data_IF_810446306984
#
_entry.id   IF_810446306984
#
_cell.length_a   1.000
_cell.length_b   1.000
_cell.length_c   1.000
_cell.angle_alpha   90.00
_cell.angle_beta   90.00
_cell.angle_gamma   90.00
#
_symmetry.space_group_name_H-M   'P 1'
#
loop_
_entity.id
_entity.type
_entity.pdbx_description
1 polymer ?
#
# COMPACT_ATOMS: atom_id res chain seq x y z
N UNK A 1 10.83 -3.79 9.24
CA UNK A 1 9.88 -3.98 10.59
C UNK A 1 10.81 -3.36 11.83
N UNK A 2 10.49 -2.55 12.48
CA UNK A 2 10.58 -1.85 14.05
C UNK A 2 9.82 -2.52 14.48
N UNK A 3 10.59 -4.05 15.41
CA UNK A 3 9.70 -4.49 16.30
C UNK A 3 9.98 -3.42 17.70
N UNK A 4 9.11 -2.49 17.78
CA UNK A 4 8.51 -1.70 18.90
C UNK A 4 7.64 -1.99 19.66
N UNK A 5 7.84 -2.51 21.11
CA UNK A 5 6.60 -2.56 22.31
C UNK A 5 5.97 -0.91 22.62
N UNK A 6 6.75 -0.37 22.37
CA UNK A 6 6.51 0.76 22.68
C UNK A 6 5.16 1.39 22.00
N UNK A 7 4.46 2.09 22.58
CA UNK A 7 3.00 3.04 22.35
C UNK A 7 3.72 4.15 21.45
N UNK A 8 4.87 4.65 21.84
CA UNK A 8 5.55 6.25 21.33
C UNK A 8 6.94 5.66 20.97
N UNK A 9 7.52 5.93 19.87
CA UNK A 9 8.74 6.17 19.45
C UNK A 9 8.80 7.42 18.30
N UNK A 10 10.66 7.53 18.44
CA UNK A 10 11.16 8.23 17.60
C UNK A 10 12.00 7.84 17.09
N UNK A 11 12.12 7.91 15.35
CA UNK A 11 12.77 7.91 14.24
C UNK A 11 13.36 8.64 13.35
N UNK A 12 14.50 9.31 13.28
CA UNK A 12 15.01 10.19 12.13
C UNK A 12 13.94 11.62 12.25
N UNK A 13 13.66 11.83 13.70
CA UNK A 13 12.83 12.93 13.85
C UNK A 13 11.77 12.79 13.70
N UNK A 14 11.01 11.64 13.09
CA UNK A 14 9.29 11.40 13.13
C UNK A 14 9.34 10.79 14.32
N UNK A 15 7.67 11.49 14.75
CA UNK A 15 7.30 10.84 15.90
C UNK A 15 6.28 9.59 15.49
N UNK A 16 6.13 8.48 15.94
CA UNK A 16 5.54 7.21 15.30
C UNK A 16 4.22 7.07 16.83
N UNK A 17 3.13 7.03 16.93
CA UNK A 17 2.31 6.85 17.70
C UNK A 17 1.38 5.18 16.98
N UNK A 18 1.55 4.55 18.22
CA UNK A 18 1.48 3.06 17.45
C UNK A 18 -0.20 2.25 18.18
N UNK A 19 -0.78 1.66 17.82
CA UNK A 19 -2.40 1.13 18.14
C UNK A 19 -1.87 0.02 18.69
N UNK A 20 -1.67 -0.67 20.00
CA UNK A 20 -1.12 -1.70 20.66
C UNK A 20 -2.08 -2.68 20.10
N UNK A 21 -0.84 -4.19 19.96
CA UNK A 21 -1.05 -4.88 19.36
C UNK A 21 -2.66 -5.74 20.22
N UNK A 22 -2.69 -6.36 19.11
CA UNK A 22 -4.09 -7.30 19.76
C UNK A 22 -3.69 -9.07 20.08
N UNK A 23 -3.49 -8.95 22.11
CA UNK A 23 -3.35 -10.62 21.72
C UNK A 23 -4.18 -11.70 21.37
N UNK A 24 -3.35 -12.92 19.97
CA UNK A 24 -4.43 -13.24 19.70
C UNK A 24 -5.41 -14.16 20.31
N UNK A 25 -6.23 -13.98 20.98
CA UNK A 25 -6.70 -15.27 21.50
C UNK A 25 -7.91 -15.66 20.72
N UNK A 26 -8.07 -16.63 20.38
CA UNK A 26 -9.26 -17.58 19.78
C UNK A 26 -9.41 -17.37 18.11
N UNK A 27 -10.68 -18.21 18.06
CA UNK A 27 -10.61 -17.89 16.45
C UNK A 27 -11.81 -16.79 15.64
N UNK A 28 -10.60 -16.06 14.90
CA UNK A 28 -11.31 -14.92 14.12
C UNK A 28 -12.60 -15.08 13.47
N UNK A 29 -13.34 -14.40 14.01
CA UNK A 29 -14.78 -14.30 12.95
C UNK A 29 -14.48 -13.06 12.09
N UNK A 30 -14.00 -13.80 10.59
CA UNK A 30 -14.45 -12.03 9.67
C UNK A 30 -15.54 -11.60 9.86
N UNK A 31 -14.94 -10.51 9.45
CA UNK A 31 -15.72 -9.07 10.22
C UNK A 31 -15.64 -8.49 11.19
N UNK A 32 -15.79 -9.24 12.36
CA UNK A 32 -15.49 -8.82 13.44
C UNK A 32 -14.58 -8.16 14.19
N UNK A 33 -13.19 -8.89 13.85
CA UNK A 33 -11.82 -8.90 13.71
C UNK A 33 -11.57 -7.40 13.07
N UNK A 34 -11.65 -7.48 12.06
CA UNK A 34 -11.71 -6.03 11.29
C UNK A 34 -12.66 -4.83 11.71
N UNK A 35 -13.65 -4.52 12.70
CA UNK A 35 -14.30 -4.24 12.91
C UNK A 35 -14.17 -3.47 14.47
N UNK A 36 -13.22 -4.64 14.92
CA UNK A 36 -12.65 -3.83 16.13
C UNK A 36 -11.56 -3.67 16.29
N UNK A 37 -10.66 -3.76 15.43
CA UNK A 37 -9.58 -3.42 14.76
C UNK A 37 -9.65 -1.72 14.40
N UNK A 38 -10.64 -1.71 13.74
CA UNK A 38 -11.07 -0.50 12.75
C UNK A 38 -11.37 0.53 14.71
N UNK A 39 -12.18 -0.04 15.28
CA UNK A 39 -12.59 0.75 16.79
C UNK A 39 -11.47 1.47 17.81
N UNK A 40 -10.62 0.44 17.90
CA UNK A 40 -9.20 0.07 18.34
C UNK A 40 -8.12 1.46 17.71
N UNK A 41 -8.12 1.76 16.10
CA UNK A 41 -7.37 2.51 15.82
C UNK A 41 -8.43 3.77 15.50
N UNK A 42 -9.49 3.89 15.70
CA UNK A 42 -10.41 4.82 15.78
C UNK A 42 -10.19 5.57 17.54
N UNK A 43 -10.23 5.00 18.41
CA UNK A 43 -9.90 4.91 20.02
C UNK A 43 -8.83 6.35 19.86
N UNK A 44 -7.24 5.53 19.19
CA UNK A 44 -5.87 5.47 19.63
C UNK A 44 -6.02 6.99 18.87
N UNK A 45 -6.36 6.88 17.74
CA UNK A 45 -6.12 7.79 16.48
C UNK A 45 -6.90 9.29 17.35
N UNK A 46 -7.56 8.97 17.82
CA UNK A 46 -8.47 10.04 18.56
C UNK A 46 -7.65 11.12 19.88
N UNK A 47 -7.50 9.49 20.52
CA UNK A 47 -6.53 10.24 21.60
C UNK A 47 -5.17 11.23 20.95
N UNK A 48 -4.18 10.76 20.00
CA UNK A 48 -3.51 11.24 19.35
C UNK A 48 -3.90 12.70 19.09
N UNK A 49 -5.04 12.42 17.78
CA UNK A 49 -5.56 13.95 17.53
C UNK A 49 -5.46 15.13 18.38
N UNK A 50 -6.37 14.64 19.46
CA UNK A 50 -6.41 15.65 20.95
C UNK A 50 -4.95 15.96 21.43
N UNK A 51 -3.91 15.36 21.27
CA UNK A 51 -2.75 15.71 21.92
C UNK A 51 -2.02 16.75 21.02
N UNK A 52 -1.90 16.08 19.50
CA UNK A 52 -0.97 16.49 18.61
C UNK A 52 -1.74 17.57 18.12
N UNK A 53 -2.96 17.76 17.39
CA UNK A 53 -3.62 18.95 17.26
C UNK A 53 -3.79 19.05 15.96
N UNK A 54 -3.62 17.97 15.28
CA UNK A 54 -3.45 17.83 13.22
C UNK A 54 -4.37 19.00 12.68
N UNK A 55 -3.70 19.56 11.67
CA UNK A 55 -5.01 20.50 10.68
C UNK A 55 -5.14 19.35 10.04
N UNK A 56 -4.34 18.68 9.73
CA UNK A 56 -5.08 17.52 8.43
C UNK A 56 -4.76 16.17 9.14
N UNK A 57 -5.66 14.82 9.03
CA UNK A 57 -5.82 14.08 8.83
C UNK A 57 -5.02 12.71 7.40
N UNK A 58 -4.01 12.21 6.72
CA UNK A 58 -3.82 11.47 6.08
C UNK A 58 -3.89 9.92 6.04
N UNK A 59 -5.06 9.69 5.72
CA UNK A 59 -4.97 8.14 5.77
C UNK A 59 -4.63 7.35 4.27
N UNK A 60 -3.73 6.51 4.66
CA UNK A 60 -3.06 5.63 3.63
C UNK A 60 -4.26 4.44 3.49
N UNK A 61 -4.34 3.71 2.65
CA UNK A 61 -5.18 2.76 2.25
C UNK A 61 -3.85 1.22 3.16
N UNK A 62 -5.28 0.68 3.30
CA UNK A 62 -6.34 -0.02 3.19
C UNK A 62 -7.78 0.73 3.92
N UNK A 63 -8.81 0.86 3.19
CA UNK A 63 -10.05 1.41 3.89
C UNK A 63 -10.46 1.28 5.29
N UNK A 64 -9.75 0.49 5.84
CA UNK A 64 -9.77 0.10 7.89
C UNK A 64 -8.91 1.16 8.51
N UNK A 65 -8.23 2.08 7.20
CA UNK A 65 -7.35 2.91 8.22
C UNK A 65 -8.35 4.39 7.63
N UNK A 66 -8.51 4.42 6.26
CA UNK A 66 -10.05 5.46 6.32
C UNK A 66 -10.97 5.96 6.96
N UNK A 67 -11.72 4.88 7.42
CA UNK A 67 -12.88 5.05 8.21
C UNK A 67 -12.62 5.73 9.45
N UNK A 68 -11.64 4.91 9.79
CA UNK A 68 -11.59 5.49 11.17
C UNK A 68 -10.76 6.76 11.25
N UNK A 69 -10.10 7.08 10.40
CA UNK A 69 -9.49 8.22 10.28
C UNK A 69 -11.12 9.31 9.76
N UNK A 70 -11.84 9.02 9.02
CA UNK A 70 -13.23 10.02 8.92
C UNK A 70 -14.04 9.88 9.93
N UNK A 71 -13.87 8.87 10.86
CA UNK A 71 -14.84 9.58 11.96
C UNK A 71 -14.42 10.01 12.73
N UNK A 72 -12.92 10.12 13.17
CA UNK A 72 -12.47 11.05 14.22
C UNK A 72 -12.09 12.44 13.61
N UNK A 73 -11.78 12.36 12.24
CA UNK A 73 -11.64 13.54 11.40
C UNK A 73 -12.96 14.37 11.63
N UNK A 74 -14.66 14.04 11.19
CA UNK A 74 -15.74 14.57 11.64
C UNK A 74 -15.79 14.94 12.78
N UNK A 75 -15.53 13.88 14.41
CA UNK A 75 -15.97 14.28 15.39
C UNK A 75 -14.80 15.83 16.03
N UNK A 76 -13.92 15.87 15.33
CA UNK A 76 -12.96 16.94 15.56
C UNK A 76 -12.62 18.24 14.74
N UNK A 77 -13.56 18.33 13.90
CA UNK A 77 -13.36 19.03 12.88
C UNK A 77 -12.27 19.24 11.74
N UNK A 78 -11.75 18.16 11.90
CA UNK A 78 -10.25 18.38 11.02
C UNK A 78 -10.53 17.77 9.95
N UNK A 79 -10.11 17.99 8.61
CA UNK A 79 -9.97 17.45 7.56
C UNK A 79 -9.71 16.33 6.73
N UNK A 80 -9.74 15.46 6.31
CA UNK A 80 -9.36 14.11 6.03
C UNK A 80 -8.75 13.85 4.87
N UNK A 81 -7.56 13.68 4.15
CA UNK A 81 -7.38 13.20 3.08
C UNK A 81 -7.22 11.79 2.91
N UNK A 82 -7.45 10.94 1.87
CA UNK A 82 -6.99 9.29 1.31
C UNK A 82 -6.20 9.35 0.27
N UNK A 83 -5.10 8.87 0.33
CA UNK A 83 -4.38 7.85 -0.43
C UNK A 83 -4.10 6.72 -0.17
N UNK A 84 -4.93 6.33 -1.95
CA UNK A 84 -5.25 4.86 -2.34
C UNK A 84 -3.91 4.52 -3.12
N UNK A 85 -3.15 3.45 -2.69
CA UNK A 85 -2.08 2.71 -3.39
C UNK A 85 -2.59 1.21 -4.20
N UNK A 86 -3.58 0.62 -3.83
CA UNK A 86 -4.41 -0.37 -4.83
C UNK A 86 -6.12 -1.07 -3.84
N UNK A 87 -6.41 -0.79 -4.94
CA UNK A 87 -7.54 -1.48 -4.37
C UNK A 87 -7.56 -3.03 -3.24
N UNK A 88 -7.69 -3.07 -2.36
CA UNK A 88 -7.76 -4.51 -1.32
C UNK A 88 -8.76 -5.46 -1.89
N UNK A 89 -9.75 -4.99 -2.61
CA UNK A 89 -11.11 -5.78 -3.33
C UNK A 89 -10.16 -7.11 -4.41
N UNK A 90 -9.25 -6.06 -5.15
CA UNK A 90 -8.63 -6.21 -6.45
C UNK A 90 -7.45 -7.11 -5.77
N UNK A 91 -7.08 -6.52 -5.13
CA UNK A 91 -5.59 -7.46 -4.63
C UNK A 91 -5.93 -8.69 -3.91
N UNK A 92 -6.97 -8.81 -2.98
CA UNK A 92 -7.47 -10.24 -2.32
C UNK A 92 -8.06 -11.18 -3.69
N UNK A 93 -8.16 -10.64 -4.75
CA UNK A 93 -8.77 -11.89 -6.11
C UNK A 93 -7.12 -11.92 -6.74
N UNK A 94 -6.01 -10.98 -6.53
CA UNK A 94 -4.54 -11.37 -7.07
C UNK A 94 -4.34 -12.57 -6.31
N UNK A 95 -4.19 -12.72 -4.77
CA UNK A 95 -3.96 -13.43 -3.96
C UNK A 95 -4.85 -14.64 -3.52
N UNK A 96 -5.73 -14.96 -4.93
CA UNK A 96 -6.51 -15.91 -4.59
C UNK A 96 -7.51 -15.94 -3.61
N UNK A 97 -7.79 -15.12 -2.55
CA UNK A 97 -8.36 -15.41 -1.07
C UNK A 97 -9.76 -14.59 -1.43
N UNK A 98 -10.26 -14.70 -2.70
CA UNK A 98 -11.71 -14.25 -3.03
C UNK A 98 -11.78 -13.79 -4.18
N UNK A 99 -12.62 -14.08 -4.68
CA UNK A 99 -13.11 -13.97 -6.32
C UNK A 99 -14.17 -12.57 -6.63
N UNK A 100 -13.55 -12.23 -7.47
CA UNK A 100 -14.36 -10.87 -8.44
C UNK A 100 -16.06 -11.21 -8.43
N UNK A 101 -16.36 -10.47 -8.24
CA UNK A 101 -17.88 -10.32 -7.64
C UNK A 101 -18.39 -11.11 -7.11
N UNK A 102 -18.08 -11.64 -5.91
CA UNK A 102 -18.54 -12.59 -4.94
C UNK A 102 -18.55 -11.60 -3.96
N UNK A 103 -19.69 -11.84 -2.18
CA UNK A 103 -20.01 -10.68 -1.65
C UNK A 103 -18.94 -9.83 -0.86
N UNK A 104 -17.77 -10.56 -0.46
CA UNK A 104 -17.06 -10.05 0.23
C UNK A 104 -15.92 -8.89 -0.75
N UNK A 105 -15.88 -9.39 -1.96
CA UNK A 105 -15.19 -8.53 -3.06
C UNK A 105 -16.41 -7.40 -2.91
N UNK A 106 -17.70 -7.51 -3.39
CA UNK A 106 -18.51 -6.40 -3.42
C UNK A 106 -19.06 -5.45 -2.17
N UNK A 107 -18.88 -6.16 -0.43
CA UNK A 107 -18.47 -5.50 0.16
C UNK A 107 -17.61 -4.34 0.80
N UNK A 108 -16.11 -4.77 0.22
CA UNK A 108 -15.19 -4.19 0.46
C UNK A 108 -15.17 -3.30 -0.74
N UNK A 109 -15.29 -3.32 -1.95
CA UNK A 109 -15.87 -2.13 -2.86
C UNK A 109 -16.37 -1.33 -2.30
N UNK A 110 -17.64 -1.81 -1.65
CA UNK A 110 -18.55 -0.85 -1.18
C UNK A 110 -18.21 -0.03 -0.06
N UNK A 111 -17.47 -0.44 1.06
CA UNK A 111 -16.59 0.16 2.03
C UNK A 111 -15.39 1.25 1.42
N UNK A 112 -14.93 0.94 0.56
CA UNK A 112 -13.84 1.50 -0.20
C UNK A 112 -14.44 2.50 -0.82
N UNK A 113 -15.66 2.51 -1.58
CA UNK A 113 -16.12 3.52 -2.70
C UNK A 113 -16.67 4.83 -1.65
N UNK A 114 -17.33 4.24 -0.10
CA UNK A 114 -17.86 5.08 0.86
C UNK A 114 -16.85 5.70 1.66
N UNK A 115 -15.43 5.47 1.70
CA UNK A 115 -14.25 6.08 1.97
C UNK A 115 -14.03 7.23 0.98
N UNK A 116 -14.09 6.81 -0.03
CA UNK A 116 -13.40 7.67 -1.28
C UNK A 116 -14.62 9.01 -1.01
N UNK A 117 -15.63 8.43 -1.64
CA UNK A 117 -16.69 9.88 -0.90
C UNK A 117 -16.79 10.26 0.01
N UNK A 118 -16.08 10.28 1.10
CA UNK A 118 -16.47 11.01 2.26
C UNK A 118 -14.95 12.26 2.95
N UNK A 119 -13.96 11.36 2.06
CA UNK A 119 -12.34 11.74 1.65
C UNK A 119 -12.69 13.48 1.21
N UNK A 120 -12.25 14.92 2.37
CA UNK A 120 -12.06 15.78 1.96
C UNK A 120 -11.31 15.87 0.10
N UNK A 121 -10.51 15.43 0.48
CA UNK A 121 -9.51 15.13 -1.26
C UNK A 121 -9.17 13.53 -1.31
N UNK A 122 -8.90 12.80 -2.48
CA UNK A 122 -8.15 11.63 -2.91
C UNK A 122 -7.01 11.59 -3.39
N UNK A 123 -5.92 10.80 -2.99
CA UNK A 123 -4.80 10.88 -3.27
C UNK A 123 -4.45 9.57 -4.12
N UNK A 124 -3.73 9.67 -5.03
CA UNK A 124 -3.55 8.17 -5.96
C UNK A 124 -2.14 7.96 -6.10
N UNK A 125 -1.48 6.81 -6.47
CA UNK A 125 -0.27 6.78 -7.57
C UNK A 125 -0.19 6.66 -8.88
N UNK A 126 -1.32 6.36 -9.41
CA UNK A 126 -0.63 6.58 -10.80
C UNK A 126 -2.66 6.64 -11.73
N UNK A 127 -2.63 7.02 -13.11
CA UNK A 127 -3.21 7.30 -13.84
C UNK A 127 -4.67 6.42 -13.75
N UNK A 128 -4.19 5.03 -13.86
CA UNK A 128 -4.83 4.13 -13.98
C UNK A 128 -5.68 3.66 -12.35
N UNK A 129 -5.29 4.00 -11.54
CA UNK A 129 -6.19 3.98 -10.26
C UNK A 129 -7.17 5.05 -10.51
N UNK A 130 -6.66 6.16 -11.02
CA UNK A 130 -7.48 7.59 -10.68
C UNK A 130 -8.44 7.26 -12.05
N UNK A 131 -8.06 6.80 -12.82
CA UNK A 131 -9.39 6.43 -13.70
C UNK A 131 -10.74 4.89 -13.16
N UNK A 132 -10.27 4.23 -12.61
CA UNK A 132 -11.19 3.82 -11.35
C UNK A 132 -11.67 4.25 -10.14
N UNK A 133 -11.07 5.27 -9.58
CA UNK A 133 -11.46 5.96 -8.49
C UNK A 133 -12.85 6.71 -8.94
N UNK A 134 -12.20 7.35 -10.78
CA UNK A 134 -13.64 8.43 -11.11
C UNK A 134 -14.86 7.31 -11.71
N UNK A 135 -14.39 6.03 -12.16
CA UNK A 135 -15.20 4.99 -12.73
C UNK A 135 -16.65 4.66 -10.97
N UNK A 136 -15.71 4.78 -10.13
CA UNK A 136 -16.45 4.79 -9.01
C UNK A 136 -17.76 5.83 -8.50
N UNK A 137 -17.94 6.71 -9.71
CA UNK A 137 -18.77 7.84 -9.21
C UNK A 137 -17.78 9.42 -8.24
N UNK A 138 -16.49 9.36 -8.39
CA UNK A 138 -15.99 10.46 -7.00
C UNK A 138 -15.34 11.22 -8.38
N UNK A 139 -15.66 13.15 -8.07
CA UNK A 139 -15.45 14.12 -8.73
C UNK A 139 -13.94 13.96 -9.05
N UNK A 140 -13.91 14.46 -10.58
CA UNK A 140 -12.18 14.80 -11.36
C UNK A 140 -11.29 15.58 -10.15
N UNK A 141 -12.44 17.06 -9.69
CA UNK A 141 -11.40 17.74 -8.65
C UNK A 141 -11.24 17.61 -7.16
N UNK A 142 -11.34 16.49 -7.21
CA UNK A 142 -11.37 15.89 -6.00
C UNK A 142 -10.61 14.85 -5.74
N UNK A 143 -9.76 14.32 -6.97
CA UNK A 143 -8.71 13.64 -6.93
C UNK A 143 -7.34 13.65 -8.18
N UNK A 144 -6.38 13.67 -7.55
CA UNK A 144 -5.10 14.05 -7.44
C UNK A 144 -4.17 12.23 -7.66
N UNK A 145 -3.47 12.93 -8.51
CA UNK A 145 -2.52 11.53 -8.81
C UNK A 145 -0.92 12.14 -8.16
N UNK A 146 -0.15 11.56 -7.24
CA UNK A 146 1.17 12.10 -6.92
C UNK A 146 1.96 10.02 -6.65
N UNK A 147 2.33 10.00 -7.86
CA UNK A 147 3.19 8.86 -7.91
C UNK A 147 4.22 8.87 -6.80
N UNK A 148 4.78 7.48 -7.07
CA UNK A 148 6.19 7.25 -6.07
C UNK A 148 7.47 8.28 -6.61
N UNK A 149 7.87 8.06 -5.67
CA UNK A 149 9.08 8.88 -6.15
C UNK A 149 10.23 8.50 -5.02
N UNK A 150 11.38 8.61 -5.50
CA UNK A 150 12.84 8.09 -4.57
C UNK A 150 14.07 9.79 -4.96
N UNK A 151 14.45 10.01 -3.67
CA UNK A 151 15.54 10.31 -4.11
C UNK A 151 16.87 10.07 -4.91
N UNK A 152 17.04 10.60 -5.69
CA UNK A 152 18.13 10.63 -6.46
C UNK A 152 19.19 10.86 -6.62
N UNK A 153 19.25 11.24 -5.23
CA UNK A 153 20.69 11.69 -5.33
C UNK A 153 21.61 10.33 -4.18
N UNK A 154 20.53 9.61 -3.75
CA UNK A 154 20.62 8.34 -3.20
C UNK A 154 21.36 7.09 -4.06
N UNK A 155 21.48 7.58 -5.58
CA UNK A 155 21.65 6.25 -6.81
C UNK A 155 22.49 6.81 -7.31
N UNK A 156 23.33 6.02 -6.87
CA UNK A 156 24.57 6.12 -8.21
C UNK A 156 23.89 5.30 -9.60
N UNK A 157 23.65 5.99 -10.66
CA UNK A 157 23.52 5.17 -11.77
C UNK A 157 24.58 5.02 -12.78
N UNK A 158 24.87 3.77 -13.21
CA UNK A 158 26.20 3.64 -14.24
C UNK A 158 27.38 3.66 -13.54
N UNK A 159 27.43 3.07 -12.33
CA UNK A 159 28.24 2.34 -11.52
C UNK A 159 28.97 1.52 -12.13
N UNK A 160 30.14 0.99 -12.10
CA UNK A 160 31.26 -0.68 -12.84
C UNK A 160 30.18 -1.68 -11.46
N UNK A 161 29.84 -2.27 -12.80
CA UNK A 161 29.57 -3.83 -11.90
C UNK A 161 30.74 -4.43 -10.55
N UNK A 162 29.94 -4.71 -9.15
CA UNK A 162 30.83 -5.29 -8.82
C UNK A 162 31.17 -6.89 -8.87
N UNK A 163 32.49 -6.61 -9.72
CA UNK A 163 33.63 -7.91 -10.20
C UNK A 163 33.85 -9.38 -9.34
N UNK A 164 34.18 -8.60 -7.95
CA UNK A 164 33.81 -9.44 -6.99
C UNK A 164 32.25 -10.38 -6.58
N UNK A 165 31.58 -9.29 -6.88
CA UNK A 165 30.04 -10.13 -6.72
C UNK A 165 29.77 -11.18 -7.73
N UNK A 166 29.93 -10.65 -9.29
CA UNK A 166 30.06 -11.07 -10.13
C UNK A 166 30.69 -12.64 -9.71
N UNK A 167 31.65 -12.12 -9.71
CA UNK A 167 32.84 -13.85 -9.38
C UNK A 167 31.88 -14.57 -8.27
N UNK A 168 31.69 -14.21 -7.50
CA UNK A 168 31.00 -15.25 -6.67
C UNK A 168 30.18 -15.73 -7.07
N UNK A 169 29.07 -15.06 -7.56
CA UNK A 169 27.67 -15.78 -8.29
C UNK A 169 27.88 -16.34 -9.30
N UNK A 170 29.27 -16.55 -9.69
CA UNK A 170 29.34 -16.98 -10.92
C UNK A 170 28.69 -16.83 -12.61
N UNK A 171 28.66 -15.05 -11.91
CA UNK A 171 28.30 -14.42 -13.40
C UNK A 171 28.89 -13.37 -14.37
N UNK A 172 30.40 -13.69 -14.37
CA UNK A 172 31.24 -13.28 -15.17
C UNK A 172 30.99 -13.41 -16.47
N UNK A 173 30.96 -12.78 -17.50
CA UNK A 173 30.57 -12.95 -18.95
C UNK A 173 28.84 -13.46 -19.10
N UNK A 174 28.10 -13.14 -18.15
CA UNK A 174 26.64 -13.68 -18.56
C UNK A 174 26.41 -12.15 -18.67
N UNK A 175 25.29 -11.88 -19.37
CA UNK A 175 24.22 -11.36 -19.78
C UNK A 175 22.75 -11.52 -18.20
N UNK A 176 22.60 -10.81 -17.21
CA UNK A 176 21.78 -10.50 -16.25
C UNK A 176 20.59 -10.09 -16.29
N UNK A 177 19.94 -11.13 -15.90
CA UNK A 177 17.83 -10.55 -15.81
C UNK A 177 18.10 -10.80 -13.97
N UNK A 178 17.95 -9.34 -13.84
CA UNK A 178 17.99 -9.47 -12.25
C UNK A 178 16.24 -9.14 -11.39
N UNK A 179 15.80 -9.77 -10.76
CA UNK A 179 13.92 -9.61 -10.01
C UNK A 179 14.31 -9.21 -8.36
N UNK A 180 13.78 -7.92 -8.11
CA UNK A 180 14.23 -7.46 -6.81
C UNK A 180 12.57 -7.59 -6.46
N UNK A 181 12.27 -8.44 -5.75
CA UNK A 181 10.92 -8.08 -5.17
C UNK A 181 10.64 -9.45 -4.09
N UNK A 182 8.99 -9.29 -3.43
CA UNK A 182 8.16 -10.58 -2.75
C UNK A 182 8.22 -11.20 -4.32
N UNK A 183 8.16 -13.23 -4.04
CA UNK A 183 7.67 -13.87 -4.78
C UNK A 183 6.42 -14.22 -5.05
N UNK A 184 5.52 -13.41 -5.24
CA UNK A 184 4.07 -13.20 -5.62
C UNK A 184 3.59 -14.02 -6.63
N UNK A 185 2.58 -14.93 -6.99
CA UNK A 185 2.20 -15.43 -8.53
C UNK A 185 1.77 -14.61 -9.34
N UNK A 186 1.56 -13.30 -8.84
CA UNK A 186 0.87 -12.36 -9.35
C UNK A 186 2.15 -10.93 -10.05
N UNK A 187 3.34 -11.49 -9.29
CA UNK A 187 4.54 -10.99 -10.31
C UNK A 187 4.60 -11.25 -11.41
N UNK A 188 4.09 -12.71 -12.19
CA UNK A 188 4.42 -12.89 -13.35
C UNK A 188 6.07 -13.80 -13.52
N UNK A 189 6.87 -14.30 -12.24
CA UNK A 189 8.32 -14.78 -12.45
C UNK A 189 8.10 -16.08 -13.29
N UNK A 190 6.95 -16.99 -13.42
CA UNK A 190 6.38 -18.25 -13.69
C UNK A 190 6.88 -18.45 -15.39
N UNK A 191 6.28 -17.34 -16.06
CA UNK A 191 5.73 -17.17 -17.92
C UNK A 191 7.82 -17.02 -17.98
N UNK A 192 8.83 -16.27 -17.14
CA UNK A 192 9.73 -15.75 -17.39
C UNK A 192 10.61 -16.50 -17.75
N UNK A 193 11.20 -17.69 -17.25
CA UNK A 193 12.04 -18.65 -17.63
C UNK A 193 11.40 -19.44 -19.22
N UNK A 194 10.32 -19.46 -19.39
CA UNK A 194 9.32 -19.91 -20.54
C UNK A 194 9.83 -18.69 -21.56
N UNK A 195 10.27 -17.44 -21.37
CA UNK A 195 10.53 -16.52 -22.46
C UNK A 195 12.18 -16.76 -22.70
N UNK A 196 12.61 -17.29 -22.15
CA UNK A 196 13.83 -16.68 -22.49
C UNK A 196 14.22 -17.57 -23.34
N UNK A 197 14.03 -18.32 -24.05
CA UNK A 197 14.21 -18.84 -25.94
C UNK A 197 14.15 -17.65 -26.55
N UNK A 198 12.92 -16.88 -26.30
CA UNK A 198 12.86 -15.55 -27.40
C UNK A 198 13.66 -14.36 -26.99
N UNK A 199 13.77 -14.36 -25.44
CA UNK A 199 14.65 -13.34 -25.48
C UNK A 199 16.24 -13.71 -25.57
N UNK A 200 16.93 -14.75 -25.74
CA UNK A 200 18.12 -14.99 -26.61
C UNK A 200 17.71 -15.30 -27.99
N UNK A 201 16.50 -15.19 -29.19
CA UNK A 201 16.94 -15.01 -30.35
C UNK A 201 16.89 -13.72 -30.73
N UNK A 202 16.88 -12.61 -29.73
CA UNK A 202 17.01 -11.28 -30.10
C UNK A 202 18.64 -10.92 -30.01
N UNK A 203 19.11 -10.34 -30.69
CA UNK A 203 20.62 -9.75 -31.06
C UNK A 203 21.31 -8.84 -29.95
N UNK A 204 22.44 -8.88 -29.30
CA UNK A 204 22.70 -8.21 -28.24
C UNK A 204 22.65 -6.72 -28.11
N UNK A 205 22.40 -6.05 -29.73
CA UNK A 205 22.76 -5.00 -29.83
C UNK A 205 21.60 -3.81 -29.62
N UNK A 206 20.11 -4.57 -29.44
CA UNK A 206 19.45 -3.86 -29.44
C UNK A 206 18.46 -3.25 -28.61
#
# INVERSE_FOLDING_TARGET
>A
HIDGDADEERVDGWHFFRTPRMEEDGKRVPGLAEMALMRRLEERLEQVARQVKPQLLHAHSPVLNAIPALRVGKRLGIPVVYEVRAFWEDAAVDHGTTREGSLRYRLTRRLETHALRRADHVFTICEGLRGDILARGIPQDRVTVIPNAVDIGSFELGGAPDAQLQQQLGLANCAVVGFIGSFYAYEGLDPLPGALPAMLAVPPDV
#
